data_IF_969755833870
#
_entry.id   IF_969755833870
#
_cell.length_a   1.000
_cell.length_b   1.000
_cell.length_c   1.000
_cell.angle_alpha   90.00
_cell.angle_beta   90.00
_cell.angle_gamma   90.00
#
_symmetry.space_group_name_H-M   'P 1'
#
loop_
_entity.id
_entity.type
_entity.pdbx_description
1 polymer ?
#
# COMPACT_ATOMS: atom_id res chain seq x y z
N UNK A 1 -5.74 -5.48 21.53
CA UNK A 1 -5.41 -6.49 19.88
C UNK A 1 -5.51 -5.68 18.91
N UNK A 2 -3.71 -6.02 18.68
CA UNK A 2 -3.29 -5.02 17.57
C UNK A 2 -3.62 -5.51 16.58
N UNK A 3 -3.88 -5.09 15.20
CA UNK A 3 -4.55 -5.63 13.75
C UNK A 3 -4.61 -4.83 12.66
N UNK A 4 -4.10 -5.50 11.49
CA UNK A 4 -4.27 -5.27 9.85
C UNK A 4 -5.31 -5.30 9.42
N UNK A 5 -6.19 -4.35 8.96
CA UNK A 5 -7.00 -4.45 7.90
C UNK A 5 -6.72 -3.76 6.76
N UNK A 6 -6.94 -4.53 5.16
CA UNK A 6 -6.60 -4.42 4.06
C UNK A 6 -7.92 -4.11 3.38
N UNK A 7 -8.28 -2.88 3.15
CA UNK A 7 -10.12 -3.24 2.24
C UNK A 7 -9.47 -2.47 0.59
N UNK A 8 -10.61 -2.81 -0.24
CA UNK A 8 -10.48 -2.30 -1.29
C UNK A 8 -11.93 -1.17 -1.51
N UNK A 9 -12.06 -0.29 -2.88
CA UNK A 9 -13.50 0.33 -2.75
C UNK A 9 -13.06 0.93 -3.87
N UNK A 10 -13.94 1.49 -4.98
CA UNK A 10 -13.87 2.26 -5.89
C UNK A 10 -13.93 3.67 -5.77
N UNK A 11 -13.11 4.46 -6.41
CA UNK A 11 -13.63 5.77 -6.41
C UNK A 11 -14.58 6.30 -7.12
N UNK A 12 -15.39 7.12 -6.70
CA UNK A 12 -16.64 7.75 -7.13
C UNK A 12 -16.09 9.04 -7.96
N UNK A 13 -15.00 8.93 -8.63
CA UNK A 13 -14.18 10.23 -9.09
C UNK A 13 -13.22 9.57 -10.16
N UNK A 14 -13.33 10.56 -11.48
CA UNK A 14 -12.04 10.40 -12.78
C UNK A 14 -10.92 10.05 -11.88
N UNK A 15 -9.97 8.97 -11.82
CA UNK A 15 -8.51 9.36 -11.24
C UNK A 15 -7.73 9.22 -13.31
N UNK A 16 -7.81 10.77 -13.48
CA UNK A 16 -6.88 10.98 -15.03
C UNK A 16 -5.50 10.86 -14.40
N UNK A 17 -4.47 10.48 -15.73
CA UNK A 17 -2.98 10.81 -15.77
C UNK A 17 -2.26 12.16 -15.39
N UNK A 18 -3.09 13.11 -15.71
CA UNK A 18 -2.28 14.10 -15.70
C UNK A 18 -2.62 15.11 -14.67
N UNK A 19 -4.10 14.97 -13.81
CA UNK A 19 -4.23 15.72 -12.40
C UNK A 19 -4.79 14.96 -11.10
N UNK A 20 -4.27 15.18 -10.33
CA UNK A 20 -4.51 14.40 -8.58
C UNK A 20 -6.11 15.40 -8.97
N UNK A 21 -7.16 14.57 -8.32
CA UNK A 21 -8.38 14.72 -7.84
C UNK A 21 -8.60 16.05 -6.85
N UNK A 22 -8.43 16.87 -6.50
CA UNK A 22 -8.46 17.57 -5.51
C UNK A 22 -9.01 17.02 -3.84
N UNK A 23 -9.96 16.26 -4.30
CA UNK A 23 -10.87 15.45 -3.23
C UNK A 23 -9.65 14.44 -2.71
N UNK A 24 -8.88 13.94 -3.20
CA UNK A 24 -8.35 13.10 -2.61
C UNK A 24 -6.85 13.32 -1.88
N UNK A 25 -6.75 15.15 -2.13
CA UNK A 25 -5.80 15.87 -1.23
C UNK A 25 -6.77 15.70 0.37
N UNK A 26 -7.77 16.14 0.21
CA UNK A 26 -9.07 16.49 1.50
C UNK A 26 -8.68 14.83 2.51
N UNK A 27 -9.26 14.04 1.05
CA UNK A 27 -8.85 12.53 2.21
C UNK A 27 -7.67 12.39 2.93
N UNK A 28 -6.82 12.84 2.16
CA UNK A 28 -5.39 12.13 3.12
C UNK A 28 -5.32 13.50 3.98
N UNK A 29 -5.82 14.85 4.18
CA UNK A 29 -5.60 15.83 4.83
C UNK A 29 -6.46 15.24 6.07
N UNK A 30 -7.53 14.53 5.63
CA UNK A 30 -8.53 14.28 7.03
C UNK A 30 -8.15 12.88 7.49
N UNK A 31 -7.40 11.83 6.86
CA UNK A 31 -7.22 10.86 7.22
C UNK A 31 -5.72 10.99 8.35
N UNK A 32 -4.97 12.10 7.69
CA UNK A 32 -3.79 11.88 8.70
C UNK A 32 -4.11 12.94 10.13
N UNK A 33 -5.45 13.57 10.05
CA UNK A 33 -5.69 14.17 11.28
C UNK A 33 -6.60 13.45 12.14
N UNK A 34 -7.46 12.31 11.74
CA UNK A 34 -7.96 11.36 12.53
C UNK A 34 -6.80 10.28 12.74
N UNK A 35 -6.33 9.56 11.83
CA UNK A 35 -5.60 8.47 12.15
C UNK A 35 -5.08 8.61 13.45
N UNK A 36 -3.86 10.17 13.43
CA UNK A 36 -2.63 10.57 14.21
C UNK A 36 -3.76 10.46 15.64
N UNK A 37 -4.72 11.06 15.97
CA UNK A 37 -5.48 11.44 17.14
C UNK A 37 -6.19 9.59 17.56
N UNK A 38 -6.29 8.77 16.88
CA UNK A 38 -6.31 7.40 17.22
C UNK A 38 -5.19 6.37 17.38
N UNK A 39 -4.36 7.01 17.05
CA UNK A 39 -3.05 6.00 17.24
C UNK A 39 -2.91 4.92 15.65
N UNK A 40 -3.89 5.60 14.79
CA UNK A 40 -3.80 4.28 13.54
C UNK A 40 -2.77 5.07 12.26
N UNK A 41 -2.07 3.81 12.08
CA UNK A 41 -0.94 3.83 11.33
C UNK A 41 -1.52 3.59 9.61
N UNK A 42 -1.34 3.64 8.27
CA UNK A 42 -1.42 3.11 7.54
C UNK A 42 -0.93 3.92 5.91
N UNK A 43 -1.74 2.78 4.81
CA UNK A 43 -1.33 3.61 3.62
C UNK A 43 -2.32 3.22 2.63
N UNK A 44 -2.64 4.42 1.85
CA UNK A 44 -3.45 4.36 0.75
C UNK A 44 -2.86 4.58 -0.41
N UNK A 45 -3.60 3.45 -1.50
CA UNK A 45 -3.24 3.62 -2.64
C UNK A 45 -4.50 4.15 -3.56
N UNK A 46 -3.96 4.82 -4.72
CA UNK A 46 -5.13 4.97 -5.32
C UNK A 46 -4.35 4.88 -7.29
N UNK A 47 -5.35 3.73 -7.58
CA UNK A 47 -4.74 3.45 -8.98
C UNK A 47 -6.36 2.62 -9.85
N UNK A 48 -5.81 3.10 -11.50
CA UNK A 48 -6.58 2.74 -12.47
C UNK A 48 -8.46 2.69 -11.70
N UNK A 49 -8.68 3.54 -10.83
CA UNK A 49 -10.17 4.18 -10.67
C UNK A 49 -10.42 3.51 -9.20
N UNK A 50 -9.52 2.69 -8.05
CA UNK A 50 -9.69 1.77 -7.32
C UNK A 50 -8.97 2.06 -5.61
N UNK A 51 -9.61 2.55 -4.53
CA UNK A 51 -8.71 2.78 -3.65
C UNK A 51 -8.02 1.13 -2.91
N UNK A 52 -7.17 1.10 -2.27
CA UNK A 52 -6.63 -0.23 -1.61
C UNK A 52 -5.68 0.73 -0.49
N UNK A 53 -6.64 0.53 0.55
CA UNK A 53 -5.77 1.20 1.91
C UNK A 53 -5.44 -0.09 2.68
N UNK A 54 -4.47 -0.02 4.04
CA UNK A 54 -4.34 -0.96 4.98
C UNK A 54 -3.99 0.17 5.88
N UNK A 55 -4.68 -0.09 7.41
CA UNK A 55 -4.86 0.28 8.75
C UNK A 55 -4.27 -0.69 9.26
N UNK A 56 -3.65 -0.08 10.42
CA UNK A 56 -3.12 -0.92 11.54
C UNK A 56 -3.36 -0.19 12.56
N UNK A 57 -3.77 -0.39 13.90
CA UNK A 57 -3.83 -0.16 15.22
C UNK A 57 -4.68 -0.93 15.75
N UNK A 58 -5.11 -1.01 17.49
CA UNK A 58 -5.77 -1.47 18.05
C UNK A 58 -7.23 -1.59 17.19
N UNK A 59 -7.65 -2.92 17.79
CA UNK A 59 -8.85 -3.03 16.65
C UNK A 59 -9.83 -2.30 16.89
N UNK A 60 -10.51 -1.95 17.86
CA UNK A 60 -11.71 -1.35 17.95
C UNK A 60 -11.46 0.10 17.25
N UNK A 61 -10.42 0.51 17.31
CA UNK A 61 -10.05 1.81 16.80
C UNK A 61 -10.21 1.79 15.30
N UNK A 62 -9.52 0.46 14.80
CA UNK A 62 -9.57 0.08 13.05
C UNK A 62 -10.78 0.09 12.57
N UNK A 63 -11.73 -0.76 13.70
CA UNK A 63 -13.22 -1.26 13.21
C UNK A 63 -13.72 -0.12 13.29
N UNK A 64 -13.99 1.44 14.14
CA UNK A 64 -14.93 2.39 13.98
C UNK A 64 -13.95 3.20 12.98
N UNK A 65 -12.67 3.49 12.28
CA UNK A 65 -12.36 3.96 11.60
C UNK A 65 -13.13 3.58 10.63
N UNK A 66 -12.89 2.38 10.11
CA UNK A 66 -13.42 1.65 8.71
C UNK A 66 -14.99 1.71 8.86
N UNK A 67 -15.86 2.22 10.00
CA UNK A 67 -17.32 1.94 9.72
C UNK A 67 -17.58 3.44 9.29
N UNK A 68 -16.57 4.61 9.90
CA UNK A 68 -16.65 6.27 9.45
C UNK A 68 -16.27 6.01 8.14
N UNK A 69 -14.94 5.19 7.40
CA UNK A 69 -15.16 5.12 6.25
C UNK A 69 -16.01 4.71 4.97
N UNK A 70 -16.56 3.80 5.26
CA UNK A 70 -17.81 3.22 4.41
C UNK A 70 -18.46 4.15 4.42
N UNK A 71 -18.74 5.31 5.27
CA UNK A 71 -20.22 6.36 4.86
C UNK A 71 -19.56 7.47 3.90
N UNK A 72 -18.17 7.56 3.45
CA UNK A 72 -17.54 8.47 2.97
C UNK A 72 -18.43 8.16 1.24
N UNK A 73 -18.95 9.34 0.92
CA UNK A 73 -19.50 9.55 -0.33
C UNK A 73 -18.72 9.22 -1.37
N UNK A 74 -17.60 9.29 -1.46
CA UNK A 74 -15.82 9.55 -2.57
C UNK A 74 -15.93 8.70 -3.02
N UNK A 75 -16.26 7.25 -2.57
CA UNK A 75 -16.04 6.26 -2.77
C UNK A 75 -17.02 5.03 -2.46
N UNK A 76 -17.23 4.10 -2.92
CA UNK A 76 -18.32 3.12 -3.02
C UNK A 76 -17.69 1.90 -3.11
N UNK A 77 -18.41 0.74 -3.15
CA UNK A 77 -18.21 -0.83 -2.95
C UNK A 77 -17.24 -1.41 -2.17
N UNK A 78 -17.11 -1.10 -0.71
CA UNK A 78 -15.95 -1.19 0.08
C UNK A 78 -16.24 -2.72 0.48
N UNK A 79 -15.07 -3.33 0.13
CA UNK A 79 -14.79 -4.89 0.58
C UNK A 79 -13.50 -5.20 1.65
N UNK A 80 -13.70 -5.71 2.49
CA UNK A 80 -12.54 -6.10 3.22
C UNK A 80 -11.99 -7.45 2.30
N UNK A 81 -10.61 -7.02 2.06
CA UNK A 81 -9.77 -8.08 1.58
C UNK A 81 -9.10 -8.84 2.45
N UNK A 82 -8.53 -8.43 3.52
CA UNK A 82 -7.34 -9.32 4.47
C UNK A 82 -7.97 -8.14 6.38
N UNK A 83 -7.92 -8.78 6.70
CA UNK A 83 -8.11 -8.75 8.11
C UNK A 83 -7.44 -9.67 8.69
N UNK A 84 -5.59 -9.44 9.63
CA UNK A 84 -5.12 -10.16 10.53
C UNK A 84 -4.72 -9.55 11.51
N UNK A 85 -4.10 -10.10 12.33
CA UNK A 85 -3.53 -10.01 14.29
C UNK A 85 -2.65 -9.34 14.05
N UNK A 86 -1.92 -8.60 14.45
CA UNK A 86 -0.23 -8.40 13.99
C UNK A 86 0.49 -8.06 15.28
N UNK A 87 2.08 -8.11 15.23
CA UNK A 87 2.66 -8.19 16.54
C UNK A 87 3.31 -6.85 16.53
N UNK A 88 3.42 -6.18 15.11
CA UNK A 88 4.62 -5.13 14.89
C UNK A 88 3.49 -4.95 13.92
N UNK A 89 3.55 -2.82 13.99
CA UNK A 89 3.26 -2.38 12.48
C UNK A 89 4.11 -1.60 12.10
N UNK A 90 3.71 -1.85 10.59
CA UNK A 90 4.44 -1.61 10.01
C UNK A 90 5.05 -0.16 9.47
N UNK A 91 3.19 0.66 9.34
CA UNK A 91 3.27 2.03 8.78
C UNK A 91 3.28 2.78 10.34
N UNK A 92 4.03 2.24 11.01
CA UNK A 92 4.11 3.05 12.44
C UNK A 92 4.26 4.56 12.34
N UNK A 93 5.09 5.21 11.38
CA UNK A 93 5.36 6.30 11.55
C UNK A 93 4.63 7.00 10.59
N UNK A 94 3.67 7.11 10.35
CA UNK A 94 2.71 7.68 9.10
C UNK A 94 0.99 7.56 9.64
N UNK A 95 0.22 8.23 10.20
CA UNK A 95 -0.91 8.66 9.89
C UNK A 95 -2.02 7.97 9.05
N UNK A 96 -1.23 8.23 7.92
CA UNK A 96 -1.53 7.75 6.34
C UNK A 96 -0.59 8.52 5.29
N UNK A 97 0.25 7.72 4.99
CA UNK A 97 0.62 7.85 3.33
C UNK A 97 -0.04 7.16 2.51
N UNK A 98 0.50 8.57 1.29
CA UNK A 98 -0.10 8.43 0.23
C UNK A 98 0.83 7.28 -0.92
N UNK A 99 0.73 6.40 -1.56
CA UNK A 99 1.26 6.01 -2.66
C UNK A 99 0.65 6.70 -4.25
N UNK A 100 1.44 7.43 -4.94
CA UNK A 100 0.84 7.45 -6.25
C UNK A 100 0.81 6.48 -6.45
N UNK A 101 -0.07 6.49 -8.18
CA UNK A 101 0.48 5.49 -9.21
C UNK A 101 1.70 5.63 -10.02
N UNK A 102 2.55 4.87 -9.47
CA UNK A 102 3.81 4.92 -9.27
C UNK A 102 4.54 3.83 -10.85
N UNK A 103 5.55 3.99 -11.71
CA UNK A 103 5.51 2.91 -12.38
C UNK A 103 6.31 2.38 -11.75
N UNK A 104 7.04 1.77 -10.73
CA UNK A 104 6.83 0.77 -9.48
C UNK A 104 5.75 -0.18 -9.40
N UNK A 105 5.28 0.63 -8.91
CA UNK A 105 4.00 -0.29 -8.64
C UNK A 105 2.90 -1.35 -9.98
N UNK A 106 2.60 -0.48 -10.98
CA UNK A 106 2.33 -1.17 -12.31
C UNK A 106 3.57 -2.16 -12.86
N UNK A 107 4.78 -2.01 -12.76
CA UNK A 107 5.62 -2.91 -13.30
C UNK A 107 5.39 -4.25 -12.00
N UNK A 108 5.61 -3.95 -10.55
CA UNK A 108 4.95 -4.82 -9.77
C UNK A 108 4.01 -6.21 -10.41
N UNK A 109 2.79 -5.30 -10.48
CA UNK A 109 1.55 -5.79 -11.05
C UNK A 109 1.66 -6.47 -12.43
N UNK A 110 2.77 -5.99 -13.27
CA UNK A 110 2.99 -6.99 -14.77
C UNK A 110 3.73 -7.95 -14.24
N UNK A 111 4.79 -7.77 -13.49
CA UNK A 111 5.49 -8.31 -13.06
C UNK A 111 4.63 -10.38 -12.32
N UNK A 112 3.86 -9.94 -12.38
CA UNK A 112 2.53 -11.38 -11.10
C UNK A 112 1.58 -11.52 -12.24
N UNK A 113 1.48 -10.97 -13.22
CA UNK A 113 0.31 -10.82 -15.21
C UNK A 113 -0.63 -9.92 -14.55
N UNK A 114 -0.90 -9.21 -14.13
CA UNK A 114 -2.04 -8.47 -14.09
C UNK A 114 -1.64 -7.05 -14.96
N UNK A 115 -2.29 -6.94 -15.71
CA UNK A 115 -1.88 -6.06 -16.47
C UNK A 115 -2.45 -4.50 -16.04
N UNK A 116 -3.29 -4.69 -15.51
CA UNK A 116 -3.81 -2.79 -14.66
C UNK A 116 -4.21 -3.38 -13.40
N UNK A 117 -4.20 -2.37 -12.08
CA UNK A 117 -4.87 -2.50 -10.95
C UNK A 117 -6.04 -2.76 -10.67
N UNK A 118 -6.65 -4.14 -10.51
CA UNK A 118 -7.72 -4.17 -10.24
C UNK A 118 -7.74 -5.17 -8.20
N UNK A 119 -7.58 -4.48 -7.29
CA UNK A 119 -7.77 -5.11 -5.71
C UNK A 119 -8.06 -5.87 -5.82
N UNK A 120 -9.69 -6.43 -6.51
CA UNK A 120 -10.71 -7.22 -5.64
C UNK A 120 -10.34 -8.82 -6.54
N UNK A 121 -9.23 -8.72 -7.63
CA UNK A 121 -8.91 -10.04 -8.75
C UNK A 121 -7.57 -10.81 -7.56
N UNK A 122 -6.96 -9.64 -6.79
CA UNK A 122 -5.60 -10.30 -6.28
C UNK A 122 -5.88 -11.36 -5.35
N UNK A 123 -4.24 -12.06 -5.49
CA UNK A 123 -4.60 -12.98 -4.32
C UNK A 123 -4.04 -13.03 -3.46
N UNK A 124 -4.57 -13.52 -2.20
CA UNK A 124 -3.75 -13.04 -0.76
C UNK A 124 -2.78 -13.26 -0.65
N UNK A 125 -2.04 -13.97 -1.62
CA UNK A 125 -0.26 -13.23 -1.79
C UNK A 125 0.30 -12.46 -2.01
N UNK A 126 -0.42 -12.14 -3.30
CA UNK A 126 -0.12 -11.00 -4.06
C UNK A 126 -0.35 -10.01 -3.21
N UNK A 127 -1.78 -10.06 -2.52
CA UNK A 127 -2.31 -8.72 -1.30
C UNK A 127 -1.07 -8.51 -0.50
N UNK A 128 -0.80 -9.43 0.17
CA UNK A 128 0.65 -9.25 1.29
C UNK A 128 1.74 -8.93 0.19
N UNK A 129 2.16 -9.25 -0.78
CA UNK A 129 3.63 -9.11 -1.26
C UNK A 129 3.09 -7.45 -1.62
N UNK A 130 2.26 -7.25 -2.11
CA UNK A 130 1.50 -5.60 -2.50
C UNK A 130 1.65 -4.58 -0.92
N UNK A 131 1.27 -4.94 0.01
CA UNK A 131 1.60 -4.06 1.12
C UNK A 131 3.00 -4.82 1.96
N UNK A 132 3.77 -5.29 1.63
CA UNK A 132 5.23 -5.29 1.74
C UNK A 132 5.70 -4.34 0.74
N UNK A 133 5.49 -4.20 -0.60
CA UNK A 133 6.08 -3.50 -1.33
C UNK A 133 6.17 -1.73 -0.88
N UNK A 134 4.63 -1.65 -0.27
CA UNK A 134 4.21 -0.64 -0.49
C UNK A 134 4.95 0.21 1.02
N UNK A 135 5.65 -0.78 2.59
CA UNK A 135 6.26 -0.36 2.85
C UNK A 135 7.56 -0.52 2.92
N UNK A 136 8.06 -0.81 2.10
CA UNK A 136 9.35 -0.52 1.07
C UNK A 136 10.11 0.42 0.36
N UNK A 137 8.71 0.99 -0.68
CA UNK A 137 8.38 2.43 -0.93
C UNK A 137 8.84 3.48 0.02
N UNK A 138 8.40 3.37 1.05
CA UNK A 138 8.36 4.28 2.13
C UNK A 138 9.67 4.73 3.01
N UNK A 139 10.56 3.92 2.97
CA UNK A 139 11.64 2.99 4.40
C UNK A 139 12.53 4.26 3.34
N UNK A 140 12.28 4.52 1.86
CA UNK A 140 13.39 5.23 1.18
C UNK A 140 13.29 6.71 0.75
N UNK A 141 11.80 7.16 1.44
CA UNK A 141 11.18 8.43 1.01
C UNK A 141 12.08 9.24 2.62
N UNK A 142 12.65 8.44 3.80
CA UNK A 142 12.76 8.54 5.06
C UNK A 142 14.17 8.72 5.46
N UNK A 143 15.13 8.25 4.13
CA UNK A 143 16.76 8.40 4.26
C UNK A 143 17.40 9.53 3.75
N UNK A 144 16.50 9.88 2.94
CA UNK A 144 17.42 11.30 1.75
C UNK A 144 17.38 12.78 2.93
N UNK A 145 18.95 12.56 3.93
CA UNK A 145 19.36 13.24 4.41
C UNK A 145 20.65 12.96 4.98
N UNK A 146 21.57 11.70 4.26
CA UNK A 146 22.92 11.75 4.40
C UNK A 146 23.46 11.24 3.79
N UNK A 147 24.37 11.99 2.75
CA UNK A 147 25.46 10.93 1.47
C UNK A 147 25.08 10.55 0.07
N UNK A 148 25.44 11.81 -0.44
CA UNK A 148 26.59 12.10 -1.28
C UNK A 148 26.56 10.70 -2.87
N UNK A 149 26.15 11.11 -3.56
CA UNK A 149 26.77 10.48 -5.20
C UNK A 149 26.78 9.30 -5.23
N UNK A 150 26.38 8.44 -6.19
CA UNK A 150 27.18 7.98 -7.43
C UNK A 150 26.02 8.02 -8.68
N UNK A 151 26.73 7.80 -10.04
CA UNK A 151 26.11 7.99 -11.29
C UNK A 151 25.53 6.56 -11.66
N UNK A 152 24.70 7.05 -13.06
CA UNK A 152 23.71 5.72 -13.41
C UNK A 152 24.71 4.77 -14.35
N UNK A 153 24.05 3.78 -13.87
CA UNK A 153 24.42 2.56 -14.82
C UNK A 153 24.04 0.77 -14.09
N UNK A 154 23.05 0.52 -14.95
CA UNK A 154 22.71 -0.70 -15.39
C UNK A 154 22.25 -1.82 -13.64
N UNK A 155 21.85 -0.86 -13.01
CA UNK A 155 20.94 -1.87 -11.68
C UNK A 155 19.90 -2.40 -12.15
N UNK A 156 19.54 -3.57 -11.73
CA UNK A 156 18.22 -3.95 -11.93
C UNK A 156 16.88 -3.26 -10.93
N UNK A 157 15.94 -2.94 -11.28
CA UNK A 157 14.77 -2.39 -10.16
C UNK A 157 14.82 -3.14 -9.24
N UNK A 158 14.90 -2.49 -8.09
CA UNK A 158 14.91 -3.39 -6.80
C UNK A 158 13.66 -3.83 -6.67
N UNK A 159 12.78 -3.89 -7.35
CA UNK A 159 11.50 -4.45 -6.92
C UNK A 159 11.51 -5.65 -7.85
N UNK A 160 12.83 -6.57 -8.66
CA UNK A 160 13.12 -7.53 -9.16
C UNK A 160 14.08 -8.06 -8.08
N UNK A 161 15.10 -7.79 -7.33
CA UNK A 161 16.18 -7.60 -6.36
C UNK A 161 15.02 -8.58 -5.22
N UNK A 162 14.21 -7.82 -4.78
CA UNK A 162 13.29 -7.87 -3.67
C UNK A 162 12.76 -9.40 -4.08
N UNK A 163 11.60 -9.71 -5.07
CA UNK A 163 11.24 -10.70 -5.68
C UNK A 163 12.11 -11.93 -5.64
N UNK A 164 13.57 -11.79 -6.42
CA UNK A 164 14.81 -12.75 -6.21
C UNK A 164 14.83 -13.15 -4.87
N UNK A 165 14.92 -12.66 -3.83
CA UNK A 165 15.21 -13.32 -2.43
C UNK A 165 14.50 -13.68 -2.02
N UNK A 166 12.91 -13.30 -2.33
CA UNK A 166 11.91 -14.24 -1.88
C UNK A 166 11.78 -15.71 -2.40
N UNK A 167 11.90 -15.63 -3.52
CA UNK A 167 11.44 -16.64 -4.69
C UNK A 167 12.63 -17.23 -4.62
N UNK A 168 13.94 -16.98 -4.66
CA UNK A 168 14.97 -17.83 -5.17
C UNK A 168 16.09 -18.55 -3.95
N UNK A 169 15.08 -18.92 -3.03
CA UNK A 169 15.76 -19.79 -2.57
C UNK A 169 15.25 -21.21 -2.56
N UNK A 170 14.81 -21.36 -3.39
CA UNK A 170 13.98 -22.91 -3.82
C UNK A 170 15.00 -23.49 -5.10
N UNK A 171 15.77 -23.13 -5.10
CA UNK A 171 17.25 -24.12 -5.86
C UNK A 171 18.30 -24.50 -5.62
N UNK A 172 18.56 -24.74 -3.83
CA UNK A 172 19.36 -25.55 -3.23
C UNK A 172 19.29 -26.74 -2.64
N UNK A 173 18.43 -27.51 -2.95
CA UNK A 173 18.38 -29.09 -2.71
C UNK A 173 18.15 -30.09 -3.49
N UNK A 174 18.71 -29.80 -5.05
CA UNK A 174 19.05 -30.95 -5.65
C UNK A 174 20.32 -30.99 -6.43
N UNK A 175 21.52 -31.68 -5.48
CA UNK A 175 22.58 -32.64 -5.89
C UNK A 175 23.29 -33.10 -4.69
N UNK A 176 22.90 -34.50 -4.35
CA UNK A 176 23.63 -35.38 -3.94
C UNK A 176 23.22 -36.62 -5.14
#
# INVERSE_FOLDING_TARGET
MLIRLVYASHASFSVGNDRIDPRLGRILTQSRSNNARREIGGVLYLGDGFFLQCLEGEADAVDALYQCICEDSRHHNQVILSRSTIEKRLFRNWSMKYIPAEKSVRTFLRSRGYDYFNPFELSQDDLDLLVQFFHQLQVRSGSDSEDKQTQPGSAQPVWRRWLQQLFGSAERTASR
#
